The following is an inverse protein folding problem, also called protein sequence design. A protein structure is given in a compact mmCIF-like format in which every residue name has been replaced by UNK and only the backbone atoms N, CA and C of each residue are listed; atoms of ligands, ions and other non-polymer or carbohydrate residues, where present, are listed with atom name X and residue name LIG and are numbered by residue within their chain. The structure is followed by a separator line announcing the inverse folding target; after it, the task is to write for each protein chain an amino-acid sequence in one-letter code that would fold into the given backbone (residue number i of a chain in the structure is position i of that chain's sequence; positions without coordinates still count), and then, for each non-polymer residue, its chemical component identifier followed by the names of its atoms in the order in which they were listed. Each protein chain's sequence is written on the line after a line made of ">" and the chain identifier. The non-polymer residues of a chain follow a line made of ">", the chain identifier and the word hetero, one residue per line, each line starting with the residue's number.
data_IF_409513765929
#
_entry.id   IF_409513765929
#
_cell.length_a   1.000
_cell.length_b   1.000
_cell.length_c   1.000
_cell.angle_alpha   90.00
_cell.angle_beta   90.00
_cell.angle_gamma   90.00
#
_symmetry.space_group_name_H-M   'P 1'
#
loop_
_entity.id
_entity.type
_entity.pdbx_description
1 polymer ?
#
# COMPACT_ATOMS: atom_id res chain seq x y z
N UNK A 1 32.91 -8.40 -37.04
CA UNK A 1 33.29 -8.42 -35.68
C UNK A 1 33.41 -7.16 -34.55
N UNK A 2 34.39 -6.16 -35.00
CA UNK A 2 34.59 -4.99 -34.57
C UNK A 2 33.06 -3.65 -34.22
N UNK A 3 32.66 -4.19 -35.60
CA UNK A 3 31.01 -3.44 -35.90
C UNK A 3 30.22 -3.66 -34.47
N UNK A 4 29.84 -5.13 -34.75
CA UNK A 4 28.99 -6.02 -33.48
C UNK A 4 29.55 -5.37 -32.31
N UNK A 5 30.64 -5.07 -31.80
CA UNK A 5 30.92 -4.68 -30.57
C UNK A 5 30.93 -3.03 -29.80
N UNK A 6 30.95 -2.41 -31.14
CA UNK A 6 30.53 -0.98 -30.63
C UNK A 6 28.82 -0.47 -30.64
N UNK A 7 28.16 -1.50 -31.39
CA UNK A 7 26.40 -1.41 -31.22
C UNK A 7 26.22 -2.52 -30.02
N UNK A 8 26.69 -3.36 -29.50
CA UNK A 8 26.43 -3.78 -28.06
C UNK A 8 27.15 -2.67 -27.19
N UNK A 9 27.66 -2.43 -26.77
CA UNK A 9 28.53 -1.31 -25.86
C UNK A 9 27.14 -0.21 -26.01
N UNK A 10 26.99 0.31 -26.95
CA UNK A 10 25.70 1.33 -27.22
C UNK A 10 24.60 1.41 -26.25
N UNK A 11 24.34 -0.26 -26.85
CA UNK A 11 22.99 -0.89 -26.05
C UNK A 11 23.09 -0.99 -24.94
N UNK A 12 24.22 -1.37 -23.94
CA UNK A 12 24.59 -1.50 -22.98
C UNK A 12 24.53 -0.05 -22.33
N UNK A 13 24.71 0.95 -23.02
CA UNK A 13 25.19 2.09 -22.04
C UNK A 13 24.00 2.78 -22.25
N UNK A 14 22.96 2.38 -23.07
CA UNK A 14 21.89 3.05 -23.03
C UNK A 14 20.69 2.26 -22.29
N UNK A 15 20.64 0.85 -21.96
CA UNK A 15 20.13 0.34 -21.29
C UNK A 15 20.56 0.73 -19.87
N UNK A 16 21.30 0.81 -19.17
CA UNK A 16 22.16 1.39 -17.98
C UNK A 16 21.57 2.79 -17.71
N UNK A 17 21.91 3.57 -18.70
CA UNK A 17 21.09 4.98 -18.87
C UNK A 17 19.62 4.97 -17.88
N UNK A 18 19.04 3.91 -19.48
CA UNK A 18 17.58 3.80 -18.61
C UNK A 18 17.17 3.28 -17.50
N UNK A 19 17.87 2.39 -16.81
CA UNK A 19 17.54 1.47 -15.74
C UNK A 19 17.64 3.26 -14.70
N UNK A 20 19.20 3.42 -14.61
CA UNK A 20 19.72 4.08 -13.41
C UNK A 20 19.11 5.80 -13.16
N UNK A 21 18.43 5.80 -14.83
CA UNK A 21 18.15 7.54 -15.11
C UNK A 21 16.18 7.45 -14.25
N UNK A 22 16.22 8.01 -13.33
CA UNK A 22 14.36 8.48 -13.04
C UNK A 22 14.61 10.00 -12.79
N UNK A 23 13.56 10.48 -12.77
CA UNK A 23 13.24 11.58 -12.93
C UNK A 23 12.97 12.69 -11.07
N UNK A 24 13.55 13.15 -10.76
CA UNK A 24 13.66 13.14 -9.20
C UNK A 24 13.00 14.79 -8.87
N UNK A 25 11.98 14.95 -8.39
CA UNK A 25 11.27 16.09 -8.73
C UNK A 25 12.39 16.82 -6.95
N UNK A 26 11.90 18.17 -6.69
CA UNK A 26 12.96 19.10 -6.33
C UNK A 26 12.29 19.21 -4.95
N UNK A 27 13.13 19.14 -3.99
CA UNK A 27 13.37 18.46 -2.55
C UNK A 27 12.43 16.90 -1.82
N UNK A 28 12.88 16.04 -3.25
CA UNK A 28 13.42 14.80 -2.70
C UNK A 28 14.35 14.26 -2.03
N UNK A 29 13.77 14.14 -0.87
CA UNK A 29 15.01 13.24 0.06
C UNK A 29 16.00 12.35 -0.61
N UNK A 30 16.61 12.24 -0.34
CA UNK A 30 17.19 11.22 -0.07
C UNK A 30 17.32 10.54 -1.70
N UNK A 31 17.22 11.14 -3.47
CA UNK A 31 17.30 11.55 -4.04
C UNK A 31 18.24 9.81 -4.90
N UNK A 32 19.43 9.60 -4.30
CA UNK A 32 19.73 8.39 -4.48
C UNK A 32 19.45 7.00 -4.09
N UNK A 33 18.63 7.19 -3.21
CA UNK A 33 18.24 5.53 -2.56
C UNK A 33 16.68 5.46 -3.57
N UNK A 34 15.61 6.38 -3.49
CA UNK A 34 15.10 6.68 -4.92
C UNK A 34 15.42 5.95 -5.80
N UNK A 35 16.54 6.63 -6.60
CA UNK A 35 17.26 5.53 -7.71
C UNK A 35 17.76 4.64 -7.92
N UNK A 36 18.23 3.87 -6.71
CA UNK A 36 18.21 3.08 -6.49
C UNK A 36 17.29 1.39 -6.39
N UNK A 37 16.36 2.08 -5.54
CA UNK A 37 15.27 1.52 -5.55
C UNK A 37 14.20 1.62 -6.62
N UNK A 38 14.19 2.27 -7.73
CA UNK A 38 13.54 2.66 -8.79
C UNK A 38 14.43 2.10 -10.11
N UNK A 39 15.70 1.78 -10.20
CA UNK A 39 16.23 1.03 -10.83
C UNK A 39 15.93 -0.56 -11.00
N UNK A 40 16.18 -1.08 -9.15
CA UNK A 40 16.24 -2.06 -8.80
C UNK A 40 14.46 -2.48 -9.53
N UNK A 41 13.72 -1.97 -9.30
CA UNK A 41 12.38 -2.16 -9.51
C UNK A 41 12.14 -2.39 -11.23
N UNK A 42 12.81 -1.09 -11.81
CA UNK A 42 13.08 -1.22 -13.35
C UNK A 42 14.05 -2.52 -14.20
N UNK A 43 14.55 -2.95 -13.32
CA UNK A 43 15.20 -3.81 -14.02
C UNK A 43 14.69 -5.11 -13.84
N UNK A 44 13.43 -5.54 -12.32
CA UNK A 44 12.70 -6.57 -12.21
C UNK A 44 11.69 -6.89 -13.05
N UNK A 45 11.11 -5.65 -13.89
CA UNK A 45 10.13 -5.15 -14.41
C UNK A 45 10.70 -5.48 -15.88
N UNK A 46 12.04 -5.19 -16.20
CA UNK A 46 11.93 -5.57 -17.37
C UNK A 46 12.79 -7.21 -17.65
N UNK A 47 13.46 -7.95 -16.76
CA UNK A 47 13.05 -9.42 -16.27
C UNK A 47 12.02 -10.02 -16.76
N UNK A 48 10.67 -9.46 -15.86
CA UNK A 48 9.54 -10.16 -16.03
C UNK A 48 8.75 -9.75 -17.33
N UNK A 49 8.93 -8.83 -18.03
CA UNK A 49 8.95 -8.64 -19.39
C UNK A 49 9.17 -9.53 -20.92
N UNK A 50 10.51 -9.52 -20.32
CA UNK A 50 11.25 -11.20 -20.76
C UNK A 50 10.64 -12.17 -21.07
N UNK A 51 10.21 -12.48 -19.66
CA UNK A 51 9.86 -13.97 -19.24
C UNK A 51 8.04 -14.00 -20.09
N UNK A 52 7.12 -12.70 -20.29
CA UNK A 52 6.11 -12.64 -20.32
C UNK A 52 5.91 -13.19 -22.54
N UNK A 53 7.56 -12.81 -23.17
CA UNK A 53 7.65 -13.61 -24.39
C UNK A 53 7.88 -14.65 -24.47
N UNK A 54 8.64 -15.28 -23.38
CA UNK A 54 8.93 -16.83 -22.76
C UNK A 54 7.90 -17.43 -22.69
N UNK A 55 6.91 -17.08 -22.19
CA UNK A 55 5.97 -17.68 -21.61
C UNK A 55 4.61 -17.00 -22.05
N UNK A 56 4.09 -16.99 -23.37
CA UNK A 56 2.95 -16.19 -23.30
C UNK A 56 1.35 -16.93 -23.25
N UNK A 57 0.52 -16.08 -23.16
CA UNK A 57 -0.65 -16.68 -21.86
C UNK A 57 -0.96 -16.64 -20.76
N UNK A 58 0.50 -16.32 -20.25
CA UNK A 58 0.54 -16.90 -18.41
C UNK A 58 0.70 -15.43 -17.93
N UNK A 59 -0.97 -14.69 -17.56
CA UNK A 59 -1.44 -13.89 -17.21
C UNK A 59 -0.65 -12.66 -15.99
N UNK A 60 0.09 -14.37 -15.03
CA UNK A 60 0.65 -14.47 -13.71
C UNK A 60 2.29 -14.01 -13.79
N UNK A 61 2.85 -14.46 -15.25
CA UNK A 61 4.09 -14.78 -14.70
C UNK A 61 5.14 -13.27 -15.17
N UNK A 62 4.25 -12.33 -15.04
CA UNK A 62 4.92 -10.76 -14.54
C UNK A 62 5.03 -10.87 -13.43
N UNK A 63 4.00 -10.83 -12.78
CA UNK A 63 3.95 -10.79 -11.25
C UNK A 63 4.90 -11.75 -10.11
N UNK A 64 4.60 -13.21 -10.85
CA UNK A 64 5.37 -14.06 -9.70
C UNK A 64 7.10 -13.70 -10.21
N UNK A 65 7.32 -13.29 -11.51
CA UNK A 65 9.04 -12.87 -11.80
C UNK A 65 9.11 -11.97 -11.06
N UNK A 66 8.66 -10.50 -11.31
CA UNK A 66 8.85 -9.71 -10.10
C UNK A 66 8.93 -10.18 -8.06
N UNK A 67 7.74 -11.12 -7.96
CA UNK A 67 7.87 -11.42 -6.20
C UNK A 67 9.28 -12.36 -6.40
N UNK A 68 9.78 -13.08 -6.67
CA UNK A 68 10.54 -14.22 -7.24
C UNK A 68 11.95 -13.48 -7.22
N UNK A 69 11.74 -12.26 -8.11
CA UNK A 69 13.11 -11.67 -7.79
C UNK A 69 13.59 -10.61 -6.42
N UNK A 70 11.88 -10.07 -5.85
CA UNK A 70 12.82 -9.62 -4.60
C UNK A 70 12.29 -10.44 -3.50
N UNK A 71 12.53 -11.42 -3.91
CA UNK A 71 12.57 -12.97 -2.40
C UNK A 71 14.16 -13.16 -2.31
N UNK A 72 14.62 -12.93 -3.81
CA UNK A 72 15.83 -13.88 -3.79
C UNK A 72 16.99 -13.02 -3.43
N UNK A 73 17.22 -11.58 -3.19
CA UNK A 73 18.11 -10.77 -2.82
C UNK A 73 17.81 -11.07 -1.17
N UNK A 74 16.71 -11.61 -0.75
CA UNK A 74 16.96 -10.94 1.10
C UNK A 74 17.07 -12.31 1.59
N UNK A 75 17.37 -12.44 2.88
CA UNK A 75 17.22 -13.52 3.83
C UNK A 75 15.95 -14.05 4.05
N UNK A 76 15.67 -15.26 4.68
CA UNK A 76 14.28 -15.67 5.04
C UNK A 76 14.28 -15.14 6.38
N UNK A 77 12.71 -14.42 6.65
CA UNK A 77 12.36 -13.45 7.58
C UNK A 77 12.72 -14.13 9.19
N UNK A 78 12.07 -15.25 9.12
CA UNK A 78 12.22 -15.87 10.50
C UNK A 78 13.94 -16.72 10.97
N UNK A 79 14.49 -16.31 9.95
CA UNK A 79 15.46 -16.32 10.30
C UNK A 79 16.16 -15.79 11.50
N UNK A 80 17.45 -16.34 12.49
CA UNK A 80 17.30 -15.35 14.20
C UNK A 80 18.28 -14.44 13.27
N UNK A 81 18.08 -13.44 13.90
CA UNK A 81 18.83 -12.24 14.10
C UNK A 81 19.65 -12.02 15.05
N UNK A 82 20.93 -11.70 15.13
CA UNK A 82 22.18 -11.53 16.03
C UNK A 82 21.38 -9.87 16.44
N UNK A 83 21.64 -10.08 17.87
CA UNK A 83 20.68 -8.55 18.51
C UNK A 83 19.00 -8.32 18.61
N UNK A 84 18.50 -9.20 17.85
CA UNK A 84 17.02 -9.01 17.77
C UNK A 84 16.28 -9.59 19.12
N UNK A 85 15.40 -8.48 19.60
CA UNK A 85 14.92 -8.61 21.11
C UNK A 85 13.42 -9.50 20.68
N UNK A 86 13.13 -10.03 19.40
CA UNK A 86 11.59 -10.49 18.90
C UNK A 86 12.41 -12.13 18.23
N UNK A 87 11.89 -13.17 18.32
CA UNK A 87 11.52 -14.47 17.68
C UNK A 87 10.63 -14.48 16.72
N UNK A 88 11.03 -14.98 15.30
CA UNK A 88 10.42 -14.85 13.78
C UNK A 88 9.76 -16.54 13.94
N UNK A 89 8.65 -16.92 13.09
CA UNK A 89 8.08 -18.23 12.97
C UNK A 89 6.58 -18.42 12.04
N UNK A 90 6.90 -18.92 11.24
CA UNK A 90 6.04 -18.95 10.37
C UNK A 90 4.80 -19.86 10.85
N UNK A 91 3.78 -19.62 11.16
CA UNK A 91 2.35 -19.94 11.25
C UNK A 91 1.42 -20.14 10.07
N UNK A 92 0.34 -21.04 10.31
CA UNK A 92 -1.29 -21.28 9.94
C UNK A 92 -2.10 -20.99 10.19
N UNK A 93 -2.87 -19.85 9.64
CA UNK A 93 -4.54 -19.49 10.53
C UNK A 93 -5.27 -19.75 9.36
N UNK A 94 -6.15 -20.71 9.72
CA UNK A 94 -6.98 -21.42 8.44
C UNK A 94 -6.68 -21.20 7.84
N UNK A 95 -5.58 -22.12 7.15
CA UNK A 95 -5.40 -22.02 5.91
C UNK A 95 -4.54 -20.47 4.98
N UNK A 96 -4.65 -19.82 5.85
CA UNK A 96 -3.32 -18.47 5.89
C UNK A 96 -2.19 -18.29 6.19
N UNK A 97 -1.20 -18.24 5.63
CA UNK A 97 -0.07 -18.42 5.93
C UNK A 97 0.79 -17.02 6.69
N UNK A 98 1.14 -16.82 7.91
CA UNK A 98 1.38 -16.04 8.27
C UNK A 98 3.01 -15.84 9.02
N UNK A 99 4.05 -14.66 9.25
CA UNK A 99 4.93 -14.65 10.24
C UNK A 99 4.56 -14.24 11.43
N UNK A 100 5.09 -14.87 12.43
CA UNK A 100 4.45 -14.24 13.70
C UNK A 100 5.69 -14.18 14.49
N UNK A 101 5.80 -12.81 14.88
CA UNK A 101 6.93 -11.83 15.62
C UNK A 101 6.64 -12.11 17.03
N UNK A 102 7.43 -12.23 18.42
CA UNK A 102 6.83 -12.88 19.65
C UNK A 102 8.12 -12.10 20.35
N UNK A 103 8.24 -10.94 21.29
CA UNK A 103 9.06 -10.74 22.15
C UNK A 103 9.93 -11.49 22.90
N UNK A 104 10.99 -11.82 23.08
CA UNK A 104 11.84 -12.33 23.84
C UNK A 104 11.96 -12.27 25.28
N UNK A 105 11.44 -10.26 26.13
CA UNK A 105 10.65 -9.74 27.04
C UNK A 105 9.74 -10.97 27.76
N UNK A 106 10.45 -11.95 29.35
CA UNK A 106 9.33 -12.10 29.85
C UNK A 106 8.40 -11.05 30.02
N UNK A 107 7.38 -11.45 30.25
CA UNK A 107 5.94 -10.49 30.49
C UNK A 107 4.70 -11.39 31.43
N UNK A 108 4.62 -10.58 32.65
CA UNK A 108 3.66 -10.35 33.58
C UNK A 108 2.24 -10.32 32.87
N UNK A 109 1.54 -11.22 32.27
CA UNK A 109 0.35 -10.61 31.52
C UNK A 109 0.62 -11.18 30.46
N UNK A 110 -0.89 -10.38 29.90
CA UNK A 110 -1.09 -10.46 28.31
C UNK A 110 -0.66 -9.10 27.92
N UNK A 111 0.10 -9.31 26.53
CA UNK A 111 0.92 -8.16 25.78
C UNK A 111 0.02 -7.58 24.36
N UNK A 112 0.03 -6.31 24.23
CA UNK A 112 -0.55 -5.87 22.75
C UNK A 112 -0.55 -6.98 21.65
N UNK A 113 -0.97 -6.80 20.45
CA UNK A 113 -1.00 -7.22 19.53
C UNK A 113 -1.12 -5.96 18.40
N UNK A 114 -0.43 -6.75 17.20
CA UNK A 114 -0.30 -6.08 15.74
C UNK A 114 -0.55 -6.99 14.87
N UNK A 115 -1.59 -6.69 13.90
CA UNK A 115 -1.63 -7.75 12.64
C UNK A 115 -1.69 -6.64 11.73
N UNK A 116 -0.18 -7.36 10.51
CA UNK A 116 0.06 -6.37 9.73
C UNK A 116 0.00 -6.94 8.31
N UNK A 117 -0.57 -5.42 7.32
CA UNK A 117 -0.53 -6.08 6.00
C UNK A 117 0.34 -5.61 4.77
N UNK A 118 1.26 -6.27 4.18
CA UNK A 118 2.27 -5.61 3.47
C UNK A 118 1.57 -5.10 2.02
N UNK A 119 2.40 -3.95 1.67
CA UNK A 119 1.81 -3.57 -0.03
C UNK A 119 2.27 -4.23 -0.94
N UNK A 120 2.54 -3.45 -1.86
CA UNK A 120 3.25 -4.19 -3.24
C UNK A 120 1.86 -4.55 -4.28
N UNK A 121 0.73 -3.21 -4.27
CA UNK A 121 0.22 -3.46 -5.26
C UNK A 121 -0.89 -4.62 -4.97
N UNK A 122 -1.01 -5.39 -4.33
CA UNK A 122 -1.88 -6.72 -4.30
C UNK A 122 -1.16 -7.54 -5.70
N UNK A 123 -0.02 -7.19 -6.46
CA UNK A 123 0.64 -7.63 -6.98
C UNK A 123 2.12 -8.51 -6.56
N UNK A 124 2.92 -8.06 -5.54
CA UNK A 124 4.07 -8.50 -5.71
C UNK A 124 4.07 -8.35 -3.79
N UNK A 125 5.17 -8.45 -3.20
CA UNK A 125 5.63 -8.84 -1.82
C UNK A 125 5.40 -9.72 -0.90
N UNK A 126 5.60 -9.72 0.45
CA UNK A 126 5.21 -10.99 0.99
C UNK A 126 5.62 -10.68 2.31
N UNK A 127 5.46 -11.86 3.50
CA UNK A 127 5.75 -11.49 4.47
C UNK A 127 7.59 -11.38 4.51
N UNK A 128 7.95 -11.92 3.84
CA UNK A 128 9.76 -12.08 3.41
C UNK A 128 10.11 -10.44 2.98
N UNK A 129 9.77 -10.14 2.37
CA UNK A 129 10.23 -8.81 1.82
C UNK A 129 9.72 -7.58 3.11
N UNK A 130 8.95 -7.73 3.68
CA UNK A 130 8.71 -6.79 4.34
C UNK A 130 9.18 -6.57 5.69
N UNK A 131 9.78 -8.43 5.89
CA UNK A 131 9.87 -8.83 7.40
C UNK A 131 11.02 -7.78 8.12
N UNK A 132 11.59 -7.17 6.72
CA UNK A 132 12.73 -5.96 8.26
C UNK A 132 11.47 -5.11 9.04
N UNK A 133 10.82 -4.38 8.39
CA UNK A 133 9.44 -3.25 8.93
C UNK A 133 8.73 -4.55 9.98
N UNK A 134 8.46 -5.30 10.11
CA UNK A 134 7.45 -5.93 10.59
C UNK A 134 8.50 -6.22 11.78
N UNK A 135 9.34 -6.52 11.80
CA UNK A 135 10.38 -6.72 12.55
C UNK A 135 10.93 -6.00 13.48
N UNK A 136 11.07 -4.27 12.82
CA UNK A 136 11.29 -3.50 13.60
C UNK A 136 10.69 -3.21 14.39
N UNK A 137 9.44 -2.52 13.83
CA UNK A 137 7.81 -2.54 14.81
C UNK A 137 7.94 -3.87 15.95
N UNK A 138 7.88 -4.96 15.62
CA UNK A 138 7.84 -6.07 17.04
C UNK A 138 8.68 -5.62 17.86
N UNK A 139 9.79 -5.18 17.76
CA UNK A 139 11.09 -4.98 18.52
C UNK A 139 10.67 -3.73 19.07
N UNK A 140 10.25 -2.18 18.53
CA UNK A 140 10.59 -1.13 19.03
C UNK A 140 9.33 -1.34 19.84
N UNK A 141 8.16 -1.82 19.52
CA UNK A 141 6.37 -1.81 20.43
C UNK A 141 6.50 -2.91 21.18
N UNK A 142 7.56 -3.36 21.23
CA UNK A 142 7.99 -5.04 22.55
C UNK A 142 6.25 -5.64 22.07
N UNK A 143 5.87 -5.81 20.99
CA UNK A 143 4.45 -6.47 20.73
C UNK A 143 4.31 -7.94 19.90
N UNK A 144 3.78 -8.98 20.12
CA UNK A 144 2.95 -9.79 19.33
C UNK A 144 2.34 -9.38 17.98
N UNK A 145 3.25 -9.47 16.60
CA UNK A 145 2.98 -8.79 16.02
C UNK A 145 2.79 -9.90 14.43
N UNK A 146 1.83 -10.22 13.56
CA UNK A 146 1.37 -10.82 12.78
C UNK A 146 1.63 -10.18 11.65
N UNK A 147 2.89 -10.64 10.77
CA UNK A 147 2.37 -10.18 9.47
C UNK A 147 2.06 -11.66 8.35
N UNK A 148 0.85 -10.92 7.78
CA UNK A 148 -0.25 -11.62 6.95
C UNK A 148 0.42 -12.01 5.21
N UNK A 149 0.61 -13.26 4.49
CA UNK A 149 1.02 -13.47 3.60
C UNK A 149 -0.44 -14.37 2.48
N UNK A 150 -1.19 -12.83 2.82
CA UNK A 150 -2.04 -12.86 1.64
C UNK A 150 -1.78 -13.43 -0.16
N UNK A 151 -3.09 -13.64 -0.45
CA UNK A 151 -3.14 -14.21 -1.87
C UNK A 151 -3.07 -12.84 -2.65
N UNK A 152 -2.25 -13.30 -3.78
CA UNK A 152 -2.24 -12.10 -4.67
C UNK A 152 -2.51 -12.05 -5.79
N UNK A 153 -2.92 -11.11 -6.49
CA UNK A 153 -3.36 -10.75 -7.59
C UNK A 153 -2.26 -11.28 -8.64
N UNK A 154 -2.21 -11.11 -10.42
CA UNK A 154 -3.38 -11.79 -11.12
C UNK A 154 -4.22 -12.98 -10.68
N UNK A 155 -3.49 -14.22 -10.10
CA UNK A 155 -4.01 -15.38 -10.47
C UNK A 155 -4.54 -15.57 -8.79
N UNK A 156 -5.21 -14.44 -8.21
CA UNK A 156 -5.91 -14.18 -6.91
C UNK A 156 -6.40 -12.93 -6.71
N UNK A 157 -7.32 -12.71 -7.89
CA UNK A 157 -8.16 -11.24 -8.05
C UNK A 157 -9.24 -10.95 -6.85
N UNK A 158 -9.70 -9.84 -6.70
CA UNK A 158 -10.38 -9.31 -5.76
C UNK A 158 -11.77 -10.86 -5.65
N UNK A 159 -12.00 -11.02 -4.42
CA UNK A 159 -12.09 -10.41 -2.97
C UNK A 159 -10.88 -11.24 -2.09
N UNK A 160 -9.66 -12.64 -3.20
CA UNK A 160 -8.80 -12.98 -2.50
C UNK A 160 -7.90 -12.24 -1.20
N UNK A 161 -7.62 -11.51 -1.48
CA UNK A 161 -6.60 -10.62 -0.59
C UNK A 161 -7.35 -10.21 0.95
N UNK A 162 -8.80 -9.60 0.63
CA UNK A 162 -9.55 -9.21 1.61
C UNK A 162 -9.82 -10.29 2.63
N UNK A 163 -10.29 -11.65 1.92
CA UNK A 163 -10.93 -12.65 2.86
C UNK A 163 -9.56 -13.57 3.11
N UNK A 164 -8.50 -13.51 3.02
CA UNK A 164 -7.40 -14.05 3.65
C UNK A 164 -7.02 -13.35 5.01
N UNK A 165 -6.61 -11.80 4.76
CA UNK A 165 -6.39 -11.04 5.85
C UNK A 165 -7.70 -10.58 6.81
N UNK A 166 -8.73 -11.09 6.56
CA UNK A 166 -10.24 -10.70 7.27
C UNK A 166 -10.13 -12.79 8.22
N UNK A 167 -9.81 -13.65 7.53
CA UNK A 167 -9.70 -14.75 7.85
C UNK A 167 -8.65 -14.95 8.72
N UNK A 168 -7.11 -14.52 8.59
CA UNK A 168 -6.13 -14.69 9.07
C UNK A 168 -6.17 -13.29 10.80
N UNK A 169 -7.03 -12.41 10.71
CA UNK A 169 -7.03 -11.76 12.16
C UNK A 169 -7.85 -12.11 12.99
N UNK A 170 -9.34 -12.62 12.19
CA UNK A 170 -10.49 -13.19 12.98
C UNK A 170 -10.03 -14.22 14.07
N UNK A 171 -9.15 -15.39 13.15
CA UNK A 171 -8.38 -16.23 13.80
C UNK A 171 -7.43 -15.56 14.98
N UNK A 172 -7.00 -15.19 14.63
CA UNK A 172 -5.93 -14.05 15.61
C UNK A 172 -6.93 -13.20 16.91
N UNK A 173 -8.01 -12.79 16.40
CA UNK A 173 -8.45 -12.56 17.97
C UNK A 173 -9.10 -13.37 18.38
N UNK A 174 -9.87 -14.88 18.17
CA UNK A 174 -10.21 -15.45 18.31
C UNK A 174 -9.68 -16.32 19.61
N UNK A 175 -7.82 -16.48 19.31
CA UNK A 175 -6.63 -17.60 19.85
C UNK A 175 -5.57 -16.07 20.02
N UNK A 176 -6.08 -15.23 20.49
CA UNK A 176 -5.28 -14.01 21.22
C UNK A 176 -4.26 -14.95 21.83
N UNK A 177 -5.26 -15.17 23.23
CA UNK A 177 -4.92 -15.56 24.19
C UNK A 177 -3.46 -16.59 24.23
N UNK A 178 -3.25 -17.33 23.25
CA UNK A 178 -2.44 -18.17 23.39
C UNK A 178 -1.08 -17.82 22.38
N UNK A 179 -1.04 -17.38 22.22
CA UNK A 179 -0.05 -15.79 21.98
C UNK A 179 0.18 -15.22 23.09
N UNK A 180 -0.49 -15.26 23.73
CA UNK A 180 0.16 -14.42 25.03
C UNK A 180 -0.85 -12.91 24.92
N UNK A 181 -1.62 -12.55 23.95
CA UNK A 181 -2.11 -11.33 23.80
C UNK A 181 -3.46 -11.33 24.39
N UNK A 182 -4.00 -9.68 24.54
CA UNK A 182 -4.84 -9.01 24.82
C UNK A 182 -5.74 -8.67 23.70
N UNK A 183 -6.94 -9.33 23.61
CA UNK A 183 -7.24 -9.22 22.04
C UNK A 183 -8.18 -7.64 22.13
N UNK A 184 -8.69 -7.08 22.97
CA UNK A 184 -8.85 -5.88 23.27
C UNK A 184 -7.79 -5.10 22.88
N UNK A 185 -6.79 -4.91 22.95
CA UNK A 185 -5.34 -4.75 22.44
C UNK A 185 -5.03 -4.77 21.62
N UNK A 186 -5.27 -5.17 20.22
CA UNK A 186 -5.24 -5.24 18.60
C UNK A 186 -5.29 -4.04 18.12
N UNK A 187 -3.95 -3.88 17.59
CA UNK A 187 -3.89 -3.10 16.43
C UNK A 187 -3.79 -3.55 14.96
N UNK A 188 -4.71 -2.75 13.73
CA UNK A 188 -4.34 -3.24 12.79
C UNK A 188 -3.41 -2.20 12.08
N UNK A 189 -2.15 -2.89 11.15
CA UNK A 189 -1.58 -1.61 10.54
C UNK A 189 -1.27 -1.85 8.65
N UNK A 190 -0.99 -1.07 7.99
CA UNK A 190 -0.51 -2.10 6.51
C UNK A 190 0.29 -0.63 5.93
N UNK A 191 0.59 -0.81 4.75
CA UNK A 191 1.54 -0.28 3.97
C UNK A 191 1.03 0.06 2.62
N UNK A 192 0.78 1.37 1.71
CA UNK A 192 0.17 1.38 0.69
C UNK A 192 -1.24 0.31 0.34
N UNK A 193 -1.26 -0.63 -0.25
CA UNK A 193 -2.39 -2.02 -0.70
C UNK A 193 -2.64 -2.54 0.73
N UNK A 194 -1.46 -2.75 1.60
CA UNK A 194 -1.76 -2.75 3.22
C UNK A 194 -2.52 -1.72 3.93
N UNK A 195 -2.11 -1.04 3.70
CA UNK A 195 -2.95 0.33 4.20
C UNK A 195 -4.44 0.39 3.95
N UNK A 196 -4.59 -0.13 2.63
CA UNK A 196 -5.99 -0.79 1.94
C UNK A 196 -6.50 -1.44 2.74
N UNK A 197 -6.00 -2.53 3.06
CA UNK A 197 -6.25 -3.69 4.10
C UNK A 197 -6.78 -3.45 5.18
N UNK A 198 -5.83 -2.59 5.87
CA UNK A 198 -6.23 -1.92 7.04
C UNK A 198 -7.50 -1.23 6.97
N UNK A 199 -8.12 0.11 6.09
CA UNK A 199 -8.53 0.15 6.26
C UNK A 199 -10.07 -0.14 5.96
N UNK A 200 -9.76 -1.48 5.31
CA UNK A 200 -11.13 -2.44 4.93
C UNK A 200 -11.38 -3.67 6.48
N UNK A 201 -10.25 -4.11 6.81
CA UNK A 201 -10.35 -5.04 7.79
C UNK A 201 -10.85 -4.82 8.87
N UNK A 202 -10.25 -3.63 9.26
CA UNK A 202 -11.07 -3.03 10.47
C UNK A 202 -12.93 -2.20 10.61
N UNK A 203 -13.31 -2.35 9.59
CA UNK A 203 -14.26 -2.13 8.88
C UNK A 203 -15.07 -3.53 9.10
N UNK A 204 -14.92 -4.57 8.45
CA UNK A 204 -15.32 -5.71 8.77
C UNK A 204 -15.37 -6.52 9.93
N UNK A 205 -14.29 -6.13 10.75
CA UNK A 205 -14.35 -6.80 12.06
C UNK A 205 -15.59 -5.83 13.22
N UNK A 206 -15.61 -4.39 12.76
CA UNK A 206 -16.46 -3.48 13.20
C UNK A 206 -18.06 -4.22 12.97
N UNK A 207 -17.88 -4.68 11.87
CA UNK A 207 -19.36 -4.58 11.13
C UNK A 207 -19.90 -6.48 11.50
N UNK A 208 -18.60 -7.59 12.24
CA UNK A 208 -19.36 -8.47 12.97
C UNK A 208 -19.02 -8.49 14.52
N UNK A 209 -20.11 -8.37 15.35
CA UNK A 209 -20.19 -8.37 16.13
C UNK A 209 -19.79 -9.49 17.57
N UNK A 210 -19.50 -10.58 16.69
CA UNK A 210 -18.71 -11.95 17.71
C UNK A 210 -17.43 -11.92 17.82
N UNK A 211 -16.51 -10.33 17.59
CA UNK A 211 -15.61 -10.27 17.22
C UNK A 211 -15.16 -9.25 18.60
N UNK A 212 -13.99 -9.48 19.18
CA UNK A 212 -13.16 -8.53 19.74
C UNK A 212 -13.04 -7.07 19.08
N UNK A 213 -13.12 -5.71 19.61
CA UNK A 213 -13.08 -4.71 18.37
C UNK A 213 -11.55 -4.43 18.42
N UNK A 214 -10.82 -3.86 17.10
CA UNK A 214 -10.17 -3.24 17.21
C UNK A 214 -9.65 -2.41 17.73
N UNK A 215 -8.03 -1.83 18.17
CA UNK A 215 -8.02 -1.00 19.68
C UNK A 215 -7.32 0.13 18.61
N UNK A 216 -6.89 0.03 17.43
CA UNK A 216 -6.22 1.15 16.76
C UNK A 216 -5.95 0.63 14.92
N UNK A 217 -5.88 1.51 14.70
CA UNK A 217 -5.93 1.74 12.88
C UNK A 217 -4.85 2.48 12.62
N UNK A 218 -3.41 1.80 11.94
CA UNK A 218 -2.12 2.88 11.40
C UNK A 218 -2.10 2.01 10.31
N UNK A 219 -2.17 3.36 9.50
CA UNK A 219 -2.12 3.50 7.49
C UNK A 219 -0.98 4.17 7.34
N UNK A 220 0.27 3.48 6.36
CA UNK A 220 0.84 4.34 5.61
C UNK A 220 1.00 4.48 4.47
N UNK A 221 1.00 5.71 3.58
CA UNK A 221 0.18 6.11 2.45
C UNK A 221 -0.95 5.26 1.55
N UNK A 222 -1.83 5.06 2.27
CA UNK A 222 -2.55 3.85 1.77
C UNK A 222 -3.51 4.03 0.50
N UNK A 223 -3.62 3.11 -0.20
CA UNK A 223 -4.47 3.44 -1.55
C UNK A 223 -5.73 2.98 -1.32
N UNK A 224 -6.93 3.86 -1.23
CA UNK A 224 -7.98 3.78 -0.97
C UNK A 224 -9.00 3.83 -1.36
N UNK A 225 -8.61 3.90 -2.65
CA UNK A 225 -9.70 4.13 -3.88
C UNK A 225 -9.01 3.43 -5.24
N UNK A 226 -10.15 3.20 -6.41
CA UNK A 226 -10.31 3.06 -7.15
C UNK A 226 -10.76 3.90 -8.81
N UNK A 227 -11.29 5.28 -8.35
CA UNK A 227 -12.00 6.35 -8.70
C UNK A 227 -11.91 7.61 -9.28
N UNK A 228 -10.93 7.61 -9.11
CA UNK A 228 -10.18 9.19 -9.73
C UNK A 228 -8.47 8.87 -8.92
N UNK A 229 -8.01 8.93 -10.30
CA UNK A 229 -7.11 9.52 -11.03
C UNK A 229 -6.32 10.32 -11.06
N UNK A 230 -7.01 11.64 -11.09
CA UNK A 230 -6.81 13.06 -11.09
C UNK A 230 -6.80 13.71 -10.33
N UNK A 231 -6.62 13.23 -9.11
CA UNK A 231 -7.00 14.19 -7.42
C UNK A 231 -5.21 15.57 -7.75
N UNK A 232 -5.66 16.20 -7.06
CA UNK A 232 -4.35 16.77 -7.32
C UNK A 232 -2.82 16.47 -6.74
N UNK A 233 -2.97 15.39 -5.55
CA UNK A 233 -1.87 14.58 -6.06
C UNK A 233 -1.04 13.79 -6.90
N UNK A 234 -2.16 13.11 -7.62
CA UNK A 234 -2.32 12.61 -9.02
C UNK A 234 -1.90 13.56 -10.36
N UNK A 235 -2.16 14.30 -10.12
CA UNK A 235 -1.53 15.54 -11.35
C UNK A 235 -0.23 16.04 -11.10
N UNK A 236 0.20 16.52 -9.53
CA UNK A 236 1.68 16.76 -9.00
C UNK A 236 2.33 15.95 -9.47
N UNK A 237 2.04 14.84 -9.29
CA UNK A 237 2.84 13.19 -9.54
C UNK A 237 3.43 13.46 -11.00
N UNK A 238 2.08 13.51 -11.71
CA UNK A 238 2.37 13.20 -13.08
C UNK A 238 3.51 14.23 -14.07
N UNK A 239 3.81 15.68 -12.96
CA UNK A 239 4.34 16.59 -13.65
C UNK A 239 5.94 16.13 -13.05
N UNK A 240 5.67 16.03 -11.75
CA UNK A 240 7.29 15.47 -11.46
C UNK A 240 8.07 14.41 -11.55
N UNK A 241 7.16 13.22 -11.69
CA UNK A 241 7.70 11.95 -12.29
C UNK A 241 7.47 11.39 -13.45
N UNK A 242 6.20 12.05 -13.94
CA UNK A 242 6.31 11.59 -15.14
C UNK A 242 5.22 10.30 -15.23
N UNK A 243 5.52 9.61 -16.45
CA UNK A 243 4.77 8.01 -16.62
C UNK A 243 5.88 7.12 -15.60
N UNK A 244 6.67 7.81 -15.34
CA UNK A 244 8.04 6.27 -14.93
C UNK A 244 7.97 6.27 -13.27
N UNK A 245 7.05 7.13 -12.40
CA UNK A 245 7.29 7.23 -10.92
C UNK A 245 6.79 5.55 -10.72
N UNK A 246 6.75 5.73 -9.56
CA UNK A 246 6.35 4.04 -8.60
C UNK A 246 4.98 3.59 -8.51
N UNK A 247 4.50 4.83 -8.30
CA UNK A 247 2.97 5.01 -8.14
C UNK A 247 2.12 6.23 -9.37
N UNK A 248 3.09 5.94 -10.66
CA UNK A 248 2.39 6.36 -11.61
C UNK A 248 1.23 5.81 -12.31
N UNK A 249 0.49 6.86 -13.06
CA UNK A 249 -0.97 6.67 -13.23
C UNK A 249 -0.72 5.16 -14.06
N UNK A 250 -0.19 4.96 -15.40
CA UNK A 250 0.41 3.45 -15.86
C UNK A 250 0.79 2.81 -14.95
N UNK A 251 1.20 2.47 -13.51
CA UNK A 251 1.59 1.57 -12.75
C UNK A 251 0.04 1.63 -12.44
N UNK A 252 -0.39 2.25 -11.80
CA UNK A 252 -1.39 2.10 -10.74
C UNK A 252 -2.85 0.99 -11.67
N UNK A 253 -2.83 1.86 -12.80
CA UNK A 253 -3.76 1.12 -13.87
C UNK A 253 -3.71 -0.27 -13.94
N UNK A 254 -1.86 -0.98 -13.64
CA UNK A 254 -1.53 -2.23 -14.20
C UNK A 254 -2.59 -2.86 -12.68
N UNK A 255 -2.55 -2.16 -11.54
CA UNK A 255 -2.45 -3.17 -10.31
C UNK A 255 -4.09 -2.87 -10.53
N UNK A 256 -4.66 -1.93 -10.31
CA UNK A 256 -6.40 -2.04 -11.03
C UNK A 256 -6.75 -3.25 -11.55
N UNK A 257 -5.86 -3.70 -13.00
CA UNK A 257 -6.74 -4.44 -13.72
C UNK A 257 -6.19 -5.69 -13.38
N UNK A 258 -5.14 -5.78 -12.53
CA UNK A 258 -4.82 -7.33 -12.02
C UNK A 258 -5.21 -7.24 -11.06
N UNK A 259 -5.80 -6.66 -10.02
CA UNK A 259 -6.43 -7.15 -8.71
C UNK A 259 -7.96 -6.79 -9.16
N UNK A 260 -8.44 -6.12 -10.24
CA UNK A 260 -9.96 -6.20 -10.42
C UNK A 260 -10.58 -6.93 -11.01
N UNK A 261 -9.75 -7.58 -12.24
CA UNK A 261 -10.08 -8.07 -13.22
C UNK A 261 -9.37 -9.78 -13.53
N UNK A 262 -8.25 -10.01 -12.85
CA UNK A 262 -8.04 -11.06 -12.75
C UNK A 262 -6.14 -11.18 -13.94
N UNK A 263 -6.01 -9.88 -14.82
CA UNK A 263 -5.50 -9.79 -15.40
C UNK A 263 -5.26 -8.82 -15.93
N UNK A 264 -3.86 -8.54 -16.97
CA UNK A 264 -3.59 -7.28 -17.65
C UNK A 264 -4.73 -6.23 -18.83
N UNK A 265 -5.79 -6.02 -18.77
CA UNK A 265 -6.63 -5.42 -19.59
C UNK A 265 -6.37 -4.43 -20.25
N UNK A 266 -5.55 -4.20 -21.07
CA UNK A 266 -5.31 -3.25 -21.65
C UNK A 266 -5.69 -1.86 -22.12
N UNK A 267 -7.25 -2.28 -22.63
CA UNK A 267 -7.84 -1.24 -23.15
C UNK A 267 -8.86 -0.70 -21.45
N UNK A 268 -9.08 -1.26 -20.58
CA UNK A 268 -9.82 -0.96 -19.50
C UNK A 268 -8.27 -0.08 -18.86
N UNK A 269 -6.87 -0.69 -19.08
CA UNK A 269 -5.74 0.63 -18.23
C UNK A 269 -5.83 1.43 -19.16
N UNK A 270 -6.26 1.38 -20.06
CA UNK A 270 -5.68 3.37 -20.84
C UNK A 270 -7.08 3.93 -20.17
N UNK A 271 -8.22 3.27 -20.07
CA UNK A 271 -9.56 4.26 -19.83
C UNK A 271 -9.38 4.46 -18.68
N UNK A 272 -8.68 3.82 -17.17
CA UNK A 272 -8.56 4.13 -15.98
C UNK A 272 -6.88 5.65 -15.66
N UNK A 273 -5.95 5.20 -16.98
CA UNK A 273 -5.13 6.29 -17.32
C UNK A 273 -5.96 7.61 -17.63
N UNK A 274 -6.85 7.62 -18.21
CA UNK A 274 -7.58 8.85 -18.36
C UNK A 274 -8.61 9.32 -17.74
N UNK A 275 -8.51 8.30 -16.42
CA UNK A 275 -9.76 8.89 -15.64
C UNK A 275 -10.91 8.87 -16.04
N UNK A 276 -11.41 7.76 -17.30
CA UNK A 276 -12.78 7.85 -18.25
C UNK A 276 -13.46 6.36 -17.94
N UNK A 277 -12.86 5.71 -16.86
CA UNK A 277 -13.49 3.92 -16.49
C UNK A 277 -14.96 4.37 -16.00
N UNK A 278 -14.56 5.52 -14.83
CA UNK A 278 -15.92 5.93 -14.16
C UNK A 278 -17.35 6.68 -15.36
N UNK A 279 -18.25 6.18 -15.16
CA UNK A 279 -19.18 6.95 -16.27
C UNK A 279 -19.06 8.72 -15.53
N UNK A 280 -19.45 9.57 -16.41
CA UNK A 280 -19.47 11.19 -16.24
C UNK A 280 -21.05 11.24 -15.10
N UNK A 281 -21.61 11.07 -15.46
CA UNK A 281 -23.07 11.11 -14.78
C UNK A 281 -23.31 10.93 -13.20
N UNK A 282 -21.95 9.64 -13.03
CA UNK A 282 -21.61 8.92 -11.48
C UNK A 282 -20.82 9.81 -10.82
N UNK A 283 -19.80 10.18 -11.40
CA UNK A 283 -18.90 11.52 -11.08
C UNK A 283 -19.57 13.07 -10.25
N UNK A 284 -20.86 12.96 -10.93
CA UNK A 284 -22.11 14.63 -10.74
C UNK A 284 -22.10 14.01 -9.91
N UNK A 285 -22.67 12.38 -9.01
CA UNK A 285 -23.62 12.23 -8.18
C UNK A 285 -23.22 12.80 -6.85
N UNK A 286 -23.94 13.03 -6.26
CA UNK A 286 -23.66 13.06 -4.03
C UNK A 286 -22.88 12.04 -3.90
N UNK A 287 -22.90 10.83 -3.98
CA UNK A 287 -22.13 10.03 -3.60
C UNK A 287 -20.75 10.21 -4.13
N UNK A 288 -20.45 10.05 -5.20
CA UNK A 288 -18.87 10.40 -5.74
C UNK A 288 -18.49 11.55 -4.92
N UNK A 289 -19.26 12.73 -5.17
CA UNK A 289 -19.00 14.32 -4.49
C UNK A 289 -18.57 14.09 -2.84
N UNK A 290 -19.23 13.58 -2.04
CA UNK A 290 -18.91 13.34 -0.78
C UNK A 290 -17.88 12.93 -0.45
N UNK A 291 -17.45 11.94 -0.88
CA UNK A 291 -16.34 11.43 -0.91
C UNK A 291 -14.66 11.82 -1.93
N UNK A 292 -14.83 12.37 -3.73
CA UNK A 292 -13.63 12.80 -3.65
C UNK A 292 -14.08 14.63 -3.39
N UNK A 293 -13.72 15.33 -2.73
CA UNK A 293 -13.60 16.84 -2.71
C UNK A 293 -12.35 17.18 -2.89
N UNK A 294 -11.99 17.79 -3.92
CA UNK A 294 -10.49 18.36 -4.54
C UNK A 294 -10.19 19.73 -3.64
N UNK A 295 -11.49 20.32 -3.18
CA UNK A 295 -11.20 21.62 -2.41
C UNK A 295 -10.60 21.16 -1.27
N UNK A 296 -10.80 20.30 -0.06
CA UNK A 296 -10.03 19.77 1.06
C UNK A 296 -9.07 19.52 1.21
N UNK A 297 -8.37 19.36 -0.27
CA UNK A 297 -6.94 18.95 -0.56
C UNK A 297 -5.84 20.49 -0.73
N UNK A 298 -6.89 21.34 -1.10
CA UNK A 298 -6.12 22.41 -1.10
C UNK A 298 -6.16 23.58 -0.19
N UNK A 299 -6.84 23.02 0.92
CA UNK A 299 -6.99 23.74 2.24
C UNK A 299 -6.14 23.07 2.92
N UNK A 300 -6.00 22.02 3.00
CA UNK A 300 -5.40 20.95 3.97
C UNK A 300 -4.00 21.72 4.22
N UNK A 301 -3.89 21.86 5.74
CA UNK A 301 -2.88 22.39 6.84
C UNK A 301 -1.71 22.04 6.35
N UNK A 302 -1.66 20.87 6.38
CA UNK A 302 0.07 19.81 6.18
C UNK A 302 0.18 19.32 4.68
N UNK A 303 -0.60 20.01 3.85
CA UNK A 303 -0.37 20.32 2.24
C UNK A 303 -0.03 21.47 1.77
N UNK A 304 1.67 21.56 1.28
CA UNK A 304 1.84 23.43 1.19
C UNK A 304 1.97 23.75 -0.56
N UNK A 305 1.24 24.81 -0.94
CA UNK A 305 1.29 24.72 -2.13
C UNK A 305 1.88 24.62 -3.07
N UNK A 306 3.57 24.60 -2.62
CA UNK A 306 4.55 23.79 -3.08
C UNK A 306 4.29 22.49 -3.62
N UNK A 307 3.81 21.43 -2.83
CA UNK A 307 3.27 20.29 -3.50
C UNK A 307 1.68 20.13 -3.98
N UNK A 308 0.89 20.70 -4.52
CA UNK A 308 0.05 20.92 -5.15
C UNK A 308 0.45 21.49 -6.95
N UNK A 309 -0.32 21.00 -7.82
CA UNK A 309 0.20 21.11 -9.52
C UNK A 309 -0.66 22.81 -9.52
N UNK A 310 0.51 23.33 -9.95
CA UNK A 310 0.73 24.72 -10.60
C UNK A 310 -1.56 25.00 -11.10
N UNK A 311 -1.65 24.43 -11.56
CA UNK A 311 -2.76 24.26 -12.24
C UNK A 311 -3.58 23.27 -11.88
N UNK A 312 -4.74 22.74 -11.46
CA UNK A 312 -5.48 22.17 -11.59
C UNK A 312 -6.43 21.87 -12.85
N UNK A 313 -6.15 20.49 -13.04
CA UNK A 313 -7.09 20.57 -14.56
C UNK A 313 -8.56 19.88 -14.15
N UNK A 314 -9.01 20.06 -14.65
CA UNK A 314 -11.19 19.44 -14.39
C UNK A 314 -11.13 18.70 -15.66
N UNK A 315 -11.42 17.25 -15.53
CA UNK A 315 -11.79 16.01 -16.38
C UNK A 315 -12.89 15.80 -16.17
N UNK A 316 -13.83 15.64 -17.65
CA UNK A 316 -15.15 15.86 -17.51
C UNK A 316 -15.62 14.14 -18.21
N UNK A 317 -14.46 13.79 -18.56
CA UNK A 317 -14.68 12.47 -19.27
C UNK A 317 -15.55 11.06 -18.50
N UNK A 318 -15.77 10.34 -19.01
CA UNK A 318 -16.68 8.91 -18.47
C UNK A 318 -17.08 7.85 -19.49
N UNK A 319 -17.06 6.98 -19.57
CA UNK A 319 -17.30 5.75 -20.24
C UNK A 319 -18.28 5.06 -19.47
N UNK A 320 -19.86 5.58 -19.91
CA UNK A 320 -20.97 4.76 -19.49
C UNK A 320 -20.99 3.11 -19.67
N UNK A 321 -20.59 2.49 -20.40
CA UNK A 321 -20.55 1.35 -21.07
C UNK A 321 -19.73 0.20 -20.00
N UNK A 322 -18.59 1.09 -20.17
CA UNK A 322 -17.34 0.05 -18.98
C UNK A 322 -17.94 0.83 -18.05
N UNK A 323 -18.44 1.70 -16.81
CA UNK A 323 -19.15 1.86 -15.86
C UNK A 323 -19.97 0.87 -15.32
N UNK A 324 -20.68 0.85 -16.54
CA UNK A 324 -22.06 -0.68 -16.25
C UNK A 324 -21.56 -1.46 -15.62
N UNK A 325 -20.24 -1.87 -16.64
CA UNK A 325 -19.53 -3.27 -16.69
C UNK A 325 -19.06 -3.80 -14.85
N UNK A 326 -18.48 -2.72 -14.91
CA UNK A 326 -17.36 -2.73 -13.59
C UNK A 326 -18.27 -1.78 -12.36
N UNK A 327 -19.10 -1.30 -12.05
CA UNK A 327 -19.87 -0.53 -11.26
C UNK A 327 -20.06 -1.13 -9.86
N UNK A 328 -20.93 -2.38 -9.84
CA UNK A 328 -21.39 -3.56 -8.66
C UNK A 328 -20.29 -3.98 -8.32
N UNK A 329 -18.52 -3.99 -8.45
CA UNK A 329 -17.45 -4.56 -8.10
C UNK A 329 -16.75 -3.53 -7.46
N UNK A 330 -16.82 -2.03 -8.40
CA UNK A 330 -16.18 -0.99 -8.04
C UNK A 330 -16.88 -0.15 -6.90
N UNK A 331 -18.35 -0.44 -6.26
CA UNK A 331 -19.33 -0.05 -5.62
C UNK A 331 -19.16 -1.12 -4.29
N UNK A 332 -18.75 -1.98 -4.35
CA UNK A 332 -18.41 -3.08 -2.67
C UNK A 332 -17.44 -2.34 -1.88
N UNK A 333 -17.75 -2.26 -0.76
CA UNK A 333 -17.37 -1.22 0.70
C UNK A 333 -15.82 -2.45 0.76
N UNK A 334 -15.59 -3.16 0.43
CA UNK A 334 -14.98 -3.97 0.42
C UNK A 334 -13.24 -3.74 -0.41
N UNK A 335 -13.79 -3.25 -1.41
CA UNK A 335 -12.86 -2.84 -2.56
C UNK A 335 -12.85 -1.41 -2.22
N UNK A 336 -13.55 -0.90 -2.13
CA UNK A 336 -13.68 0.78 -1.75
C UNK A 336 -14.02 1.25 -0.84
N UNK A 337 -12.82 1.29 0.58
CA UNK A 337 -13.70 1.53 1.44
C UNK A 337 -14.33 2.79 2.28
N UNK A 338 -13.76 3.76 1.00
CA UNK A 338 -14.61 5.32 1.11
C UNK A 338 -15.77 5.34 1.28
N UNK A 339 -16.45 4.71 0.48
CA UNK A 339 -18.04 4.02 -0.01
C UNK A 339 -18.78 3.49 1.41
N UNK A 340 -18.21 2.96 2.52
CA UNK A 340 -18.93 2.59 3.56
C UNK A 340 -20.04 3.53 3.85
N UNK A 341 -21.28 2.73 4.50
CA UNK A 341 -22.81 3.94 4.67
C UNK A 341 -21.84 5.15 6.13
N UNK A 342 -21.14 4.18 7.07
CA UNK A 342 -21.22 4.50 8.18
C UNK A 342 -19.79 4.53 8.48
N UNK A 343 -19.21 5.67 9.45
CA UNK A 343 -17.84 5.36 9.79
C UNK A 343 -17.62 5.42 11.17
N UNK A 344 -19.16 5.89 11.59
CA UNK A 344 -18.80 6.18 13.46
C UNK A 344 -18.65 4.84 14.01
N UNK A 345 -17.70 4.95 15.38
CA UNK A 345 -17.25 3.50 16.31
C UNK A 345 -16.10 2.76 15.46
N UNK A 346 -15.78 3.32 14.54
CA UNK A 346 -14.03 2.80 13.95
C UNK A 346 -13.47 2.78 14.88
N UNK A 347 -12.23 2.77 14.98
CA UNK A 347 -11.00 2.50 15.76
C UNK A 347 -10.31 4.19 15.32
N UNK A 348 -9.91 4.23 16.79
CA UNK A 348 -8.94 5.15 16.43
C UNK A 348 -7.81 5.48 15.36
N UNK A 349 -7.28 6.58 14.40
CA UNK A 349 -6.80 6.60 13.09
C UNK A 349 -5.01 7.41 12.98
N UNK A 350 -4.28 6.90 13.20
CA UNK A 350 -2.67 7.41 12.70
C UNK A 350 -2.65 6.85 11.29
N UNK A 351 -2.84 8.27 10.51
CA UNK A 351 -2.50 8.02 8.92
C UNK A 351 -1.46 9.07 8.83
N UNK A 352 -0.42 7.93 8.10
CA UNK A 352 0.66 9.32 7.35
C UNK A 352 0.70 8.96 5.91
N UNK A 353 0.70 10.05 4.91
CA UNK A 353 0.85 10.73 3.52
C UNK A 353 2.18 11.16 3.59
N UNK A 354 2.79 10.27 2.27
CA UNK A 354 4.17 11.05 1.49
C UNK A 354 3.79 12.31 0.69
N UNK A 355 4.57 13.40 0.81
CA UNK A 355 4.17 14.43 0.37
C UNK A 355 4.55 14.31 -1.65
N UNK A 356 5.55 13.52 -1.27
CA UNK A 356 5.68 13.05 -3.60
C UNK A 356 5.48 11.86 -3.65
N UNK A 357 3.62 11.66 -3.48
CA UNK A 357 3.04 10.32 -3.73
C UNK A 357 1.91 10.70 -4.57
N UNK A 358 1.47 9.89 -5.27
CA UNK A 358 0.06 10.43 -6.24
C UNK A 358 -1.38 9.84 -5.33
N UNK A 359 -0.73 9.06 -4.11
CA UNK A 359 -2.12 8.29 -3.41
C UNK A 359 -2.16 9.09 -1.81
N UNK A 360 -0.90 10.50 -1.87
CA UNK A 360 -1.11 11.12 -0.48
C UNK A 360 -3.11 11.60 -0.25
N UNK A 361 -3.86 11.85 -1.36
CA UNK A 361 -5.47 12.41 -1.41
C UNK A 361 -6.08 11.43 -0.82
N UNK A 362 -5.53 10.25 -1.44
CA UNK A 362 -6.29 8.85 -0.72
C UNK A 362 -6.49 8.36 0.79
N UNK A 363 -5.37 8.78 1.47
CA UNK A 363 -5.12 8.95 2.72
C UNK A 363 -6.00 10.15 3.62
N UNK A 364 -6.00 11.35 2.74
CA UNK A 364 -6.49 12.56 3.02
C UNK A 364 -8.51 12.33 3.39
N UNK A 365 -9.01 11.95 1.93
CA UNK A 365 -9.96 11.30 1.74
C UNK A 365 -10.65 11.18 3.12
N UNK A 366 -9.82 9.49 3.40
CA UNK A 366 -10.21 8.71 4.60
C UNK A 366 -10.24 9.25 6.06
N UNK A 367 -8.84 9.92 5.82
CA UNK A 367 -8.70 10.31 7.14
C UNK A 367 -10.26 11.39 7.64
N UNK A 368 -10.25 12.82 6.66
CA UNK A 368 -11.90 13.14 6.91
C UNK A 368 -13.02 12.50 6.94
N UNK A 369 -13.21 11.11 6.21
CA UNK A 369 -14.44 10.36 6.38
C UNK A 369 -14.50 9.85 7.55
N UNK A 370 -13.73 9.48 8.42
CA UNK A 370 -13.25 9.05 9.69
C UNK A 370 -13.69 10.08 10.71
N UNK A 371 -12.55 10.96 10.46
CA UNK A 371 -13.59 12.59 11.48
C UNK A 371 -14.63 13.12 11.20
N UNK A 372 -15.07 12.63 10.13
CA UNK A 372 -16.55 13.44 9.81
C UNK A 372 -17.80 12.62 10.54
N UNK A 373 -17.18 10.91 10.80
CA UNK A 373 -17.95 10.77 11.90
C UNK A 373 -17.27 10.04 13.21
N UNK A 374 -16.70 11.34 13.79
CA UNK A 374 -16.31 11.59 14.71
C UNK A 374 -14.97 10.53 15.78
N UNK A 375 -14.40 9.55 14.53
CA UNK A 375 -13.37 8.80 14.75
C UNK A 375 -12.43 9.87 15.13
N UNK A 376 -11.21 9.44 16.34
CA UNK A 376 -10.05 10.34 16.51
C UNK A 376 -9.14 10.13 15.60
N UNK A 377 -8.34 10.96 14.92
CA UNK A 377 -7.76 10.68 13.50
C UNK A 377 -6.58 11.47 13.80
N UNK A 378 -5.30 10.85 13.68
CA UNK A 378 -4.17 11.80 13.92
C UNK A 378 -3.74 11.77 12.35
N UNK A 379 -3.77 12.54 11.38
CA UNK A 379 -3.19 12.66 9.99
C UNK A 379 -1.87 13.48 10.06
N UNK A 380 -0.76 12.73 9.08
CA UNK A 380 0.75 13.54 9.46
C UNK A 380 0.91 13.46 8.10
N UNK A 381 1.06 14.25 7.12
CA UNK A 381 1.66 14.40 6.00
C UNK A 381 3.70 14.92 6.29
N UNK A 382 4.33 13.87 5.34
CA UNK A 382 5.42 13.75 5.16
C UNK A 382 6.35 14.60 4.60
N UNK A 383 6.92 16.07 4.33
CA UNK A 383 7.41 16.64 3.21
C UNK A 383 8.68 16.17 2.45
N UNK A 384 8.94 16.14 1.49
CA UNK A 384 9.80 15.50 0.49
C UNK A 384 10.01 13.70 0.63
N UNK A 385 8.48 12.91 1.45
CA UNK A 385 8.59 11.79 1.49
C UNK A 385 7.91 11.03 0.21
N UNK A 386 8.36 10.33 -0.08
CA UNK A 386 7.76 9.38 -1.45
C UNK A 386 7.36 8.11 -0.92
N UNK A 387 6.53 7.40 -1.81
CA UNK A 387 5.64 6.12 -1.84
C UNK A 387 6.53 4.74 -0.74
N UNK A 388 6.13 4.54 -0.05
CA UNK A 388 7.44 3.10 0.20
C UNK A 388 8.46 3.57 1.33
N UNK A 389 8.28 4.94 1.56
CA UNK A 389 9.54 5.38 2.58
C UNK A 389 9.28 4.78 3.74
N UNK A 390 8.43 4.10 4.44
CA UNK A 390 8.40 3.45 5.60
C UNK A 390 8.93 2.15 5.56
N UNK A 391 8.81 1.96 4.42
CA UNK A 391 9.48 -0.20 3.93
C UNK A 391 10.93 0.53 4.07
N UNK A 392 11.37 1.05 3.45
CA UNK A 392 12.72 2.03 3.54
C UNK A 392 13.59 2.20 4.89
N UNK A 393 12.53 2.92 5.11
CA UNK A 393 13.50 4.17 6.38
C UNK A 393 14.56 3.36 7.19
N UNK A 394 13.92 2.32 7.91
CA UNK A 394 15.03 1.51 8.71
C UNK A 394 15.67 0.40 7.96
N UNK A 395 15.94 0.79 7.26
CA UNK A 395 17.08 -0.02 6.00
C UNK A 395 17.94 0.61 5.65
N UNK A 396 17.40 1.94 5.13
CA UNK A 396 18.24 2.86 4.35
C UNK A 396 18.86 4.10 5.48
N UNK A 397 17.86 4.16 6.55
CA UNK A 397 18.51 5.29 7.75
C UNK A 397 17.82 6.64 6.88
N UNK A 398 17.03 6.67 6.27
CA UNK A 398 16.17 7.89 5.70
C UNK A 398 15.02 8.52 6.76
N UNK A 399 16.03 9.47 6.81
CA UNK A 399 15.33 10.65 8.44
C UNK A 399 13.51 10.34 8.29
N UNK A 400 13.36 10.54 7.27
CA UNK A 400 11.74 11.22 6.92
C UNK A 400 10.92 9.27 7.19
N UNK A 401 11.61 8.91 6.88
CA UNK A 401 10.91 7.09 6.73
C UNK A 401 10.98 6.53 8.56
N UNK A 402 12.52 7.23 9.00
CA UNK A 402 12.45 6.77 10.03
C UNK A 402 11.65 7.53 11.48
N UNK A 403 11.34 8.50 11.14
CA UNK A 403 10.53 9.51 11.58
C UNK A 403 9.33 9.43 11.54
N UNK A 404 8.26 8.89 10.57
CA UNK A 404 6.91 8.56 9.71
C UNK A 404 6.77 7.09 10.80
N UNK A 405 7.91 6.85 10.71
CA UNK A 405 7.53 4.87 11.85
C UNK A 405 7.76 5.34 13.75
N UNK A 406 8.52 6.19 13.73
CA UNK A 406 8.69 6.44 15.22
C UNK A 406 7.67 7.13 15.73
N UNK A 407 6.69 8.56 15.03
CA UNK A 407 5.68 8.78 14.83
C UNK A 407 4.53 8.28 15.65
N UNK A 408 4.82 7.36 14.13
CA UNK A 408 3.16 6.11 14.57
C UNK A 408 3.32 5.10 15.97
N UNK A 409 4.97 4.88 16.48
CA UNK A 409 4.88 3.83 17.35
C UNK A 409 4.80 4.74 18.65
N UNK A 410 5.09 6.05 18.60
CA UNK A 410 4.61 7.01 19.49
C UNK A 410 3.14 6.70 20.14
N UNK A 411 2.18 7.47 18.81
CA UNK A 411 1.01 6.89 19.43
C UNK A 411 0.07 5.51 19.17
N UNK A 412 1.05 4.39 18.99
CA UNK A 412 0.87 2.97 19.39
C UNK A 412 1.05 2.93 21.14
N UNK A 413 1.77 3.84 21.17
CA UNK A 413 2.60 3.73 23.06
C UNK A 413 1.59 4.54 23.48
N UNK A 414 1.13 5.40 22.98
CA UNK A 414 0.19 6.45 23.77
C UNK A 414 -1.37 5.61 24.11
N UNK A 415 -2.10 4.81 23.07
CA UNK A 415 -3.39 4.12 23.26
C UNK A 415 -3.47 3.07 23.56
N UNK A 416 -2.62 2.12 23.73
CA UNK A 416 -1.98 0.60 23.58
C UNK A 416 -1.91 0.15 25.08
#
# INVERSE_FOLDING_TARGET
>A
MKAYSSVLVLGLALLMGYLVYTPIPEGMLDQWQYRLMTAGAKTAALAATLRTYIQPGDDDVYYRTISSLCDMVLPAADKKVQGSNVKAQYAEFEGVRVLVYTPLTERRGLAPGLVYYHGGGFGFASTKTNGRLTRYLAEQLDMVVISVDYRLAPAHPFPAAVEDSFTATKWFLDHAHEYGVDADRVVVSGDSAGGFLTAVIVQLVHDDPSLPEIKLQVLFYPWTQCFDFNTPSYQKYEVDFGETGMVAKPRMAEFVSAYLLGRFDKPFMKQLQKNEHVSAAFKQSKLYRAVFNHTIIRQHPGVPLTSLPSQQKIFQGGNDTLWEDIKDRLLDPRLSPLFRKDFKGLPAAFIATADLDSLRDDGIFYARLLAEAGVEVTLKNYLGAYHGIAAAGPITNIPTGVQMLNDSIEFIRDNV
#
